data_IF_393545443856
#
_entry.id   IF_393545443856
#
_cell.length_a   1.000
_cell.length_b   1.000
_cell.length_c   1.000
_cell.angle_alpha   90.00
_cell.angle_beta   90.00
_cell.angle_gamma   90.00
#
_symmetry.space_group_name_H-M   'P 1'
#
loop_
_entity.id
_entity.type
_entity.pdbx_description
1 polymer ?
#
# COMPACT_ATOMS: atom_id res chain seq x y z
N UNK A 1 -16.86 -2.82 12.39
CA UNK A 1 -15.29 -2.95 11.17
C UNK A 1 -15.73 -4.46 11.23
N UNK A 2 -15.47 -5.61 10.59
CA UNK A 2 -15.64 -6.89 11.12
C UNK A 2 -14.23 -7.20 10.78
N UNK A 3 -12.88 -7.02 11.89
CA UNK A 3 -11.26 -7.52 11.40
C UNK A 3 -11.78 -8.70 10.87
N UNK A 4 -11.95 -9.30 9.66
CA UNK A 4 -12.25 -10.77 9.27
C UNK A 4 -10.35 -11.13 9.00
N UNK A 5 -9.93 -11.84 9.68
CA UNK A 5 -8.88 -12.90 9.79
C UNK A 5 -7.62 -11.83 10.53
N UNK A 6 -7.22 -12.03 11.65
CA UNK A 6 -5.74 -12.55 11.62
C UNK A 6 -5.03 -13.35 10.95
N UNK A 7 -4.91 -13.40 9.56
CA UNK A 7 -4.42 -13.56 8.37
C UNK A 7 -2.91 -13.02 8.76
N UNK A 8 -2.02 -13.49 9.46
CA UNK A 8 -0.82 -13.34 9.95
C UNK A 8 -0.50 -13.77 8.02
N UNK A 9 -0.30 -12.34 7.23
CA UNK A 9 0.12 -12.64 5.87
C UNK A 9 1.63 -13.86 5.94
N UNK A 10 1.34 -15.05 4.95
CA UNK A 10 2.32 -15.84 4.60
C UNK A 10 3.51 -15.20 3.81
N UNK A 11 3.95 -13.67 4.29
CA UNK A 11 5.13 -13.04 3.52
C UNK A 11 5.83 -13.81 2.81
N UNK A 12 5.89 -14.19 1.69
CA UNK A 12 7.23 -14.17 0.70
C UNK A 12 7.11 -15.70 0.50
N UNK A 13 5.83 -17.12 0.32
CA UNK A 13 6.46 -18.34 0.02
C UNK A 13 6.22 -18.29 -1.31
N UNK A 14 6.27 -16.88 -2.19
CA UNK A 14 5.86 -17.23 -3.77
C UNK A 14 7.11 -15.94 -4.23
N UNK A 15 7.65 -15.40 -3.48
CA UNK A 15 8.43 -14.64 -4.45
C UNK A 15 10.18 -14.71 -3.74
N UNK A 16 10.36 -16.12 -3.11
CA UNK A 16 12.03 -15.81 -2.71
C UNK A 16 12.12 -17.37 -4.07
N UNK A 17 11.20 -17.82 -5.10
CA UNK A 17 11.78 -18.52 -5.93
C UNK A 17 12.46 -17.94 -6.81
N UNK A 18 13.90 -17.46 -6.90
CA UNK A 18 14.80 -17.46 -7.56
C UNK A 18 14.93 -16.03 -8.35
N UNK A 19 16.14 -15.94 -8.02
CA UNK A 19 17.24 -15.36 -8.10
C UNK A 19 17.40 -15.32 -10.10
N UNK A 20 16.19 -15.48 -10.89
CA UNK A 20 17.01 -15.35 -12.47
C UNK A 20 15.68 -14.74 -13.16
N UNK A 21 15.13 -13.71 -12.89
CA UNK A 21 13.91 -12.93 -13.14
C UNK A 21 14.55 -11.67 -13.56
N UNK A 22 15.19 -11.22 -13.35
CA UNK A 22 16.00 -9.95 -13.43
C UNK A 22 16.35 -10.16 -14.73
N UNK A 23 16.71 -11.44 -15.76
CA UNK A 23 17.21 -11.29 -16.73
C UNK A 23 16.05 -11.07 -17.97
N UNK A 24 14.46 -11.14 -17.43
CA UNK A 24 13.65 -10.79 -18.25
C UNK A 24 13.19 -9.17 -18.04
N UNK A 25 13.69 -8.66 -16.71
CA UNK A 25 13.05 -7.35 -16.24
C UNK A 25 13.20 -6.83 -17.74
N UNK A 26 14.05 -6.25 -18.92
CA UNK A 26 14.16 -5.70 -19.65
C UNK A 26 13.02 -5.87 -21.51
N UNK A 27 12.29 -6.65 -21.16
CA UNK A 27 11.64 -6.88 -22.50
C UNK A 27 10.07 -5.69 -22.44
N UNK A 28 9.57 -5.62 -21.28
CA UNK A 28 8.26 -4.94 -21.09
C UNK A 28 8.07 -4.64 -19.47
N UNK A 29 8.79 -3.71 -18.42
CA UNK A 29 7.94 -3.61 -17.10
C UNK A 29 6.91 -3.02 -17.53
N UNK A 30 5.59 -3.85 -16.81
CA UNK A 30 4.23 -3.11 -16.96
C UNK A 30 3.60 -2.31 -15.71
N UNK A 31 3.69 -1.15 -15.50
CA UNK A 31 2.68 -0.50 -14.39
C UNK A 31 2.49 -1.37 -13.02
N UNK A 32 1.53 -2.61 -13.55
CA UNK A 32 0.62 -3.17 -12.70
C UNK A 32 2.10 -3.91 -12.17
N UNK A 33 3.37 -4.44 -12.35
CA UNK A 33 4.52 -4.68 -12.08
C UNK A 33 5.22 -3.92 -11.02
N UNK A 34 5.35 -2.30 -11.33
CA UNK A 34 5.87 -1.67 -10.68
C UNK A 34 5.03 -1.53 -9.47
N UNK A 35 3.76 -1.03 -9.42
CA UNK A 35 2.78 -1.14 -8.38
C UNK A 35 2.91 -2.16 -6.88
N UNK A 36 3.28 -3.55 -7.58
CA UNK A 36 3.60 -4.57 -6.94
C UNK A 36 4.64 -4.45 -5.77
N UNK A 37 5.89 -3.87 -6.96
CA UNK A 37 6.98 -4.41 -6.37
C UNK A 37 7.36 -2.63 -5.41
N UNK A 38 6.18 -1.49 -5.50
CA UNK A 38 6.14 -0.52 -4.38
C UNK A 38 5.36 -0.68 -3.11
N UNK A 39 4.30 -2.20 -3.18
CA UNK A 39 3.54 -2.18 -2.61
C UNK A 39 4.37 -3.42 -1.57
N UNK A 40 5.53 -3.89 -2.02
CA UNK A 40 6.70 -4.77 -1.45
C UNK A 40 7.62 -3.88 -0.87
N UNK A 41 8.03 -2.98 -0.96
CA UNK A 41 8.72 -1.80 -0.33
C UNK A 41 8.01 -1.31 0.72
N UNK A 42 7.12 -0.91 0.53
CA UNK A 42 6.02 -0.26 1.47
C UNK A 42 5.94 -0.89 2.64
N UNK A 43 5.42 -2.37 2.59
CA UNK A 43 5.20 -3.50 3.40
C UNK A 43 6.70 -3.88 4.11
N UNK A 44 7.91 -3.99 3.69
CA UNK A 44 8.93 -4.22 4.15
C UNK A 44 9.39 -2.96 5.14
N UNK A 45 9.04 -1.67 4.01
CA UNK A 45 9.63 -0.81 5.59
C UNK A 45 8.68 -0.52 6.54
N UNK A 46 7.33 -0.57 6.59
CA UNK A 46 6.55 -1.08 7.81
C UNK A 46 7.06 -1.73 8.96
N UNK A 47 7.47 -3.07 8.59
CA UNK A 47 7.57 -4.42 9.37
C UNK A 47 9.08 -3.99 10.05
N UNK A 48 9.73 -3.17 9.08
CA UNK A 48 11.33 -2.78 9.80
C UNK A 48 11.32 -1.96 10.90
N UNK A 49 9.68 -0.77 10.45
CA UNK A 49 9.63 0.02 11.45
C UNK A 49 8.87 -0.54 12.70
N UNK A 50 8.43 -1.71 12.99
CA UNK A 50 7.99 -2.78 13.82
C UNK A 50 6.71 -2.57 14.20
N UNK A 51 6.27 -2.39 12.71
CA UNK A 51 4.55 -2.74 12.83
C UNK A 51 4.09 -3.71 12.25
N UNK A 52 2.80 -4.11 13.11
CA UNK A 52 2.45 -5.44 12.85
C UNK A 52 1.74 -4.80 11.97
N UNK A 53 1.66 -6.14 10.41
CA UNK A 53 0.54 -5.31 9.44
C UNK A 53 -0.46 -6.46 9.09
N UNK A 54 -1.66 -5.76 8.79
CA UNK A 54 -3.01 -6.55 8.54
C UNK A 54 -3.48 -5.70 7.22
N UNK A 55 -4.50 -6.92 6.32
CA UNK A 55 -5.11 -6.28 4.96
C UNK A 55 -6.38 -5.61 5.75
N UNK A 56 -6.33 -4.64 5.42
CA UNK A 56 -8.01 -3.77 5.51
C UNK A 56 -9.07 -3.78 4.57
N UNK A 57 -10.13 -5.12 4.60
CA UNK A 57 -11.27 -5.60 4.03
C UNK A 57 -12.57 -4.79 4.58
N UNK A 58 -12.88 -3.72 3.95
CA UNK A 58 -14.25 -3.74 4.46
C UNK A 58 -15.01 -3.35 3.23
N UNK A 59 -16.09 -4.19 3.39
CA UNK A 59 -17.00 -4.69 2.55
C UNK A 59 -16.55 -4.84 0.49
N UNK A 60 -16.85 -3.69 -0.07
CA UNK A 60 -16.54 -3.46 -1.44
C UNK A 60 -14.83 -2.40 -1.35
N UNK A 61 -14.12 -1.76 0.00
CA UNK A 61 -13.56 -0.87 0.19
C UNK A 61 -11.96 -1.90 0.71
N UNK A 62 -10.50 -2.12 0.02
CA UNK A 62 -9.82 -2.45 0.59
C UNK A 62 -8.94 -1.48 0.77
N UNK A 63 -8.02 -1.61 1.85
CA UNK A 63 -7.08 -0.53 1.89
C UNK A 63 -5.87 -1.73 2.12
N UNK A 64 -4.67 -1.30 1.22
CA UNK A 64 -3.30 -2.45 1.25
C UNK A 64 -2.92 -2.60 2.71
N UNK A 65 -2.46 -1.85 3.41
CA UNK A 65 -2.13 -1.64 4.94
C UNK A 65 -2.62 -1.39 5.89
N UNK A 66 -3.34 -1.93 6.91
CA UNK A 66 -3.10 -1.58 8.06
C UNK A 66 -2.58 -1.91 9.32
N UNK A 67 -1.09 -0.99 9.70
CA UNK A 67 -0.24 -1.12 10.17
C UNK A 67 -0.63 -0.59 11.64
N UNK A 68 0.39 -1.58 12.39
CA UNK A 68 -0.44 -1.07 13.86
C UNK A 68 0.85 -1.13 14.97
N UNK A 69 1.54 -1.08 15.82
CA UNK A 69 2.59 -0.90 16.69
C UNK A 69 2.43 -0.27 18.07
N UNK A 70 2.16 -0.90 19.09
CA UNK A 70 2.51 0.23 20.46
C UNK A 70 0.83 0.67 20.33
N UNK A 71 0.32 0.42 20.20
CA UNK A 71 -1.16 1.17 20.41
C UNK A 71 -1.60 2.38 18.93
N UNK A 72 -0.56 2.61 18.34
CA UNK A 72 -0.94 3.60 17.23
C UNK A 72 -1.23 2.36 15.94
N UNK A 73 -2.13 3.51 15.16
CA UNK A 73 -3.02 2.72 13.92
C UNK A 73 -2.51 3.41 12.75
N UNK A 74 -2.34 3.35 11.59
CA UNK A 74 -2.20 3.89 10.39
C UNK A 74 -2.67 3.02 9.28
N UNK A 75 -3.56 3.65 8.37
CA UNK A 75 -3.88 3.03 7.38
C UNK A 75 -3.05 3.41 6.16
N UNK A 76 -2.55 2.62 5.32
CA UNK A 76 -1.57 2.88 4.32
C UNK A 76 -2.35 2.47 2.54
N UNK A 77 -2.37 3.24 1.81
CA UNK A 77 -2.41 2.57 0.17
C UNK A 77 -1.33 3.03 -0.80
N UNK A 78 -1.20 2.39 -1.76
CA UNK A 78 0.32 2.13 -2.25
C UNK A 78 -0.44 2.74 -3.90
N UNK A 79 0.10 3.14 -4.41
CA UNK A 79 -0.40 3.65 -6.21
C UNK A 79 1.12 3.71 -6.62
N UNK A 80 1.04 3.51 -7.74
CA UNK A 80 2.48 4.21 -8.98
C UNK A 80 1.88 5.37 -8.90
N UNK A 81 0.76 6.21 -9.31
CA UNK A 81 0.58 7.64 -9.40
C UNK A 81 -0.43 8.04 -9.39
N UNK A 82 -0.81 8.90 -8.36
CA UNK A 82 -2.55 9.41 -8.43
C UNK A 82 -2.82 10.67 -9.21
N UNK A 83 -1.93 10.97 -10.52
CA UNK A 83 -2.00 11.97 -11.23
C UNK A 83 -3.41 11.40 -12.16
N UNK A 84 -4.18 10.46 -12.20
CA UNK A 84 -5.44 10.51 -12.41
C UNK A 84 -6.61 10.77 -11.85
N UNK A 85 -7.06 11.62 -11.82
CA UNK A 85 -8.20 12.14 -11.28
C UNK A 85 -9.11 10.73 -10.47
N UNK A 86 -9.22 9.32 -11.27
CA UNK A 86 -10.09 8.48 -10.97
C UNK A 86 -9.15 7.75 -10.25
N UNK A 87 -7.80 7.16 -10.14
CA UNK A 87 -6.93 6.57 -8.99
C UNK A 87 -7.10 7.67 -7.91
N UNK A 88 -6.61 9.02 -7.89
CA UNK A 88 -7.40 9.75 -6.86
C UNK A 88 -8.46 9.64 -6.38
N UNK A 89 -9.43 9.89 -6.42
CA UNK A 89 -10.94 9.28 -6.08
C UNK A 89 -11.18 8.41 -5.60
N UNK A 90 -10.57 7.16 -6.11
CA UNK A 90 -10.49 5.65 -6.01
C UNK A 90 -9.76 5.67 -4.59
N UNK A 91 -8.23 5.57 -4.45
CA UNK A 91 -7.23 5.74 -3.57
C UNK A 91 -7.53 6.40 -2.10
N UNK A 92 -7.99 7.80 -2.59
CA UNK A 92 -7.85 8.50 -1.30
C UNK A 92 -9.76 8.35 -0.61
N UNK A 93 -10.64 8.13 -1.24
CA UNK A 93 -12.26 7.81 -1.06
C UNK A 93 -12.15 6.59 0.14
N UNK A 94 -11.21 5.69 -0.67
CA UNK A 94 -11.17 3.99 0.68
C UNK A 94 -10.81 4.77 1.78
N UNK A 95 -9.56 5.17 1.70
CA UNK A 95 -8.89 5.96 2.85
C UNK A 95 -9.93 6.75 3.94
N UNK A 96 -10.71 7.17 3.14
CA UNK A 96 -11.72 8.76 3.92
C UNK A 96 -12.89 7.76 4.37
N UNK A 97 -13.39 7.13 3.69
CA UNK A 97 -14.55 6.40 4.11
C UNK A 97 -14.16 5.40 5.41
N UNK A 98 -12.86 4.96 5.95
CA UNK A 98 -12.64 4.51 7.26
C UNK A 98 -13.25 5.29 8.71
N UNK A 99 -14.17 5.11 9.01
CA UNK A 99 -14.64 6.46 9.82
C UNK A 99 -14.41 6.90 11.41
N UNK A 100 -12.65 6.42 11.40
CA UNK A 100 -12.02 6.69 12.77
C UNK A 100 -11.36 8.34 12.13
N UNK A 101 -9.85 8.60 13.19
CA UNK A 101 -9.15 9.65 12.87
C UNK A 101 -7.72 8.95 13.15
N UNK A 102 -7.48 7.69 13.09
CA UNK A 102 -6.10 7.25 12.72
C UNK A 102 -5.38 7.92 11.29
N UNK A 103 -4.14 7.61 11.26
CA UNK A 103 -3.24 8.36 10.41
C UNK A 103 -3.63 7.74 9.14
N UNK A 104 -3.61 8.69 8.05
CA UNK A 104 -4.30 7.73 6.48
C UNK A 104 -3.12 8.53 5.39
N UNK A 105 -2.49 7.26 5.02
CA UNK A 105 -1.32 7.68 4.16
C UNK A 105 -1.07 7.04 2.36
N UNK A 106 -1.22 8.15 1.52
CA UNK A 106 -0.73 7.42 0.07
C UNK A 106 0.79 7.72 -0.38
N UNK A 107 0.91 6.20 -0.60
CA UNK A 107 2.96 6.16 -1.17
C UNK A 107 2.53 6.49 -2.80
N UNK A 108 3.05 6.90 -3.34
CA UNK A 108 3.27 7.05 -4.86
C UNK A 108 4.89 7.45 -4.95
N UNK A 109 4.69 7.45 -6.33
CA UNK A 109 6.14 7.65 -7.05
C UNK A 109 5.91 8.97 -7.83
N UNK A 110 5.04 9.89 -7.96
CA UNK A 110 4.83 11.19 -8.69
C UNK A 110 5.50 11.96 -7.85
N UNK A 111 6.24 12.51 -8.85
CA UNK A 111 7.19 13.84 -8.34
C UNK A 111 6.17 14.57 -7.44
N UNK A 112 6.43 15.04 -6.22
CA UNK A 112 5.82 16.30 -5.72
C UNK A 112 6.20 17.44 -5.72
N UNK A 113 5.11 17.86 -7.53
CA UNK A 113 4.99 19.51 -8.03
C UNK A 113 4.50 20.00 -6.62
N UNK A 114 5.54 20.70 -5.98
CA UNK A 114 4.71 22.23 -4.98
C UNK A 114 4.80 21.14 -3.83
N UNK A 115 5.18 21.61 -2.57
CA UNK A 115 4.62 21.80 -0.89
C UNK A 115 3.44 22.49 -1.21
N UNK A 116 2.51 21.59 -0.56
CA UNK A 116 1.39 22.74 0.35
C UNK A 116 0.94 23.82 -0.50
N UNK A 117 -0.05 23.69 -1.73
CA UNK A 117 -0.45 25.44 -2.07
C UNK A 117 -1.40 24.14 -2.48
N UNK A 118 -2.41 24.21 -1.56
CA UNK A 118 -4.35 24.11 -2.24
C UNK A 118 -4.88 23.38 -1.33
N UNK A 119 -4.70 23.05 0.01
CA UNK A 119 -5.55 22.64 1.53
C UNK A 119 -5.61 23.74 2.20
#
# INVERSE_FOLDING_TARGET
MDMLGKKQFQIGEKYYFEDLGIRNAIRSFRVTDIGQVLENVVCHHLLVCGYTLCIGRDRDKEVDFVAERNGEKLYVQVAYSVMDSKIHEREFGNLLAIPDNYPKIVVTMDELEGGLSGY
#
